data_IF_628882946316
#
_entry.id   IF_628882946316
#
_cell.length_a   1.000
_cell.length_b   1.000
_cell.length_c   1.000
_cell.angle_alpha   90.00
_cell.angle_beta   90.00
_cell.angle_gamma   90.00
#
_symmetry.space_group_name_H-M   'P 1'
#
loop_
_entity.id
_entity.type
_entity.pdbx_description
1 polymer ?
#
# COMPACT_ATOMS: atom_id res chain seq x y z
N UNK A 1 -9.54 -2.09 16.38
CA UNK A 1 -9.27 -0.77 15.88
C UNK A 1 -10.44 -0.79 14.54
N UNK A 2 -11.08 0.49 14.76
CA UNK A 2 -11.76 0.51 13.43
C UNK A 2 -11.83 1.71 12.85
N UNK A 3 -10.30 1.83 12.43
CA UNK A 3 -9.84 2.87 11.58
C UNK A 3 -9.71 2.79 10.45
N UNK A 4 -10.35 3.54 8.89
CA UNK A 4 -11.12 3.87 7.88
C UNK A 4 -8.77 3.55 7.00
N UNK A 5 -8.56 2.12 6.72
CA UNK A 5 -7.17 2.46 6.28
C UNK A 5 -7.14 1.34 4.72
N UNK A 6 -5.74 2.76 4.11
CA UNK A 6 -5.85 2.50 3.03
C UNK A 6 -4.43 2.23 3.00
N UNK A 7 -3.81 0.66 2.31
CA UNK A 7 -2.93 -0.25 2.01
C UNK A 7 -2.21 -0.19 1.02
N UNK A 8 -1.43 0.37 0.42
CA UNK A 8 -0.39 0.07 -0.63
C UNK A 8 1.05 -0.60 -0.29
N UNK A 9 0.80 -1.98 -0.95
CA UNK A 9 1.60 -2.87 -1.00
C UNK A 9 2.38 -3.53 -2.39
N UNK A 10 3.30 -3.99 -2.34
CA UNK A 10 3.90 -4.80 -3.75
C UNK A 10 4.25 -6.73 -3.53
N UNK A 11 4.42 -7.39 -4.70
CA UNK A 11 4.81 -8.73 -4.26
C UNK A 11 6.31 -8.61 -4.53
N UNK A 12 6.90 -7.74 -4.75
CA UNK A 12 8.28 -7.18 -4.82
C UNK A 12 9.30 -7.06 -3.40
N UNK A 13 8.05 -6.68 -2.44
CA UNK A 13 8.80 -6.12 -1.00
C UNK A 13 9.18 -6.96 -0.65
N UNK A 14 10.32 -7.05 0.11
CA UNK A 14 10.68 -8.54 0.75
C UNK A 14 10.94 -8.19 2.45
N UNK A 15 10.61 -6.96 2.57
CA UNK A 15 10.42 -6.76 4.22
C UNK A 15 8.71 -6.78 4.26
N UNK A 16 8.11 -6.07 3.67
CA UNK A 16 6.63 -6.18 4.18
C UNK A 16 6.10 -7.29 2.67
N UNK A 17 6.33 -8.21 2.82
CA UNK A 17 6.12 -9.17 1.91
C UNK A 17 4.30 -9.46 1.56
N UNK A 18 4.22 -9.53 0.41
CA UNK A 18 3.08 -10.50 0.04
C UNK A 18 1.95 -11.17 0.62
N UNK A 19 2.55 -12.28 1.01
CA UNK A 19 2.48 -13.49 2.17
C UNK A 19 1.88 -12.84 3.57
N UNK A 20 2.98 -11.89 4.21
CA UNK A 20 2.40 -11.14 5.50
C UNK A 20 1.30 -10.50 5.30
N UNK A 21 1.19 -9.29 4.48
CA UNK A 21 0.33 -8.28 4.13
C UNK A 21 -1.46 -9.20 3.87
N UNK A 22 -1.44 -10.43 2.98
CA UNK A 22 -2.32 -11.09 3.33
C UNK A 22 -2.56 -11.45 4.32
N UNK A 23 -1.99 -11.91 5.24
CA UNK A 23 -2.32 -12.28 6.48
C UNK A 23 -2.83 -11.01 7.50
N UNK A 24 -2.26 -10.14 7.42
CA UNK A 24 -2.27 -8.51 7.94
C UNK A 24 -4.12 -8.24 7.17
N UNK A 25 -4.65 -8.07 5.98
CA UNK A 25 -5.86 -8.24 4.88
C UNK A 25 -7.01 -9.00 6.01
N UNK A 26 -6.70 -10.21 6.40
CA UNK A 26 -7.97 -10.92 7.34
C UNK A 26 -7.51 -10.74 8.79
N UNK A 27 -7.12 -10.22 9.20
CA UNK A 27 -7.37 -9.21 10.79
C UNK A 27 -8.02 -7.74 10.37
N UNK A 28 -7.57 -7.01 9.59
CA UNK A 28 -8.61 -5.80 9.20
C UNK A 28 -10.25 -5.77 8.75
N UNK A 29 -10.81 -5.12 9.33
CA UNK A 29 -12.45 -5.13 9.24
C UNK A 29 -12.94 -4.07 8.35
N UNK A 30 -11.72 -2.23 7.80
CA UNK A 30 -12.41 -1.30 7.66
C UNK A 30 -11.32 -1.19 6.35
N UNK A 31 -10.80 -1.57 5.92
CA UNK A 31 -9.66 -1.09 4.74
C UNK A 31 -9.52 -1.58 3.61
N UNK A 32 -9.48 -0.88 2.35
CA UNK A 32 -8.93 -0.44 1.22
C UNK A 32 -7.26 -0.80 0.87
N UNK A 33 -7.08 -1.77 -0.49
CA UNK A 33 -5.79 -1.90 -0.79
C UNK A 33 -5.57 -1.77 -2.32
N UNK A 34 -4.35 -1.13 -2.02
CA UNK A 34 -3.71 -0.88 -3.86
C UNK A 34 -2.45 -1.61 -4.08
N UNK A 35 -2.43 -2.88 -5.00
CA UNK A 35 -1.03 -2.92 -5.33
C UNK A 35 -0.35 -2.47 -6.11
N UNK A 36 0.76 -2.37 -5.78
CA UNK A 36 1.52 -1.34 -6.85
C UNK A 36 2.77 -2.83 -7.09
N UNK A 37 2.60 -2.90 -8.70
CA UNK A 37 4.03 -3.60 -9.06
C UNK A 37 5.35 -2.74 -9.76
N UNK A 38 5.91 -3.61 -9.25
CA UNK A 38 7.56 -2.85 -9.11
C UNK A 38 8.30 -2.63 -8.58
N UNK A 39 7.63 -2.61 -7.43
CA UNK A 39 7.98 -1.59 -5.96
C UNK A 39 8.53 -2.42 -4.94
N UNK A 40 9.84 -2.26 -4.52
CA UNK A 40 10.69 -2.97 -3.50
C UNK A 40 10.24 -1.86 -2.12
N UNK A 41 10.28 -2.30 -0.90
CA UNK A 41 10.16 -1.66 0.33
C UNK A 41 10.61 0.00 0.41
N UNK A 42 11.72 0.22 0.07
CA UNK A 42 12.69 1.60 0.06
C UNK A 42 11.54 2.82 -1.13
N UNK A 43 11.27 1.64 -2.25
CA UNK A 43 10.40 2.30 -3.42
C UNK A 43 9.36 3.42 -2.87
N UNK A 44 8.28 2.83 -2.25
CA UNK A 44 7.00 3.78 -1.62
C UNK A 44 7.49 5.02 -1.33
N UNK A 45 8.89 5.58 -0.75
CA UNK A 45 9.21 6.29 -0.32
C UNK A 45 10.20 7.36 -1.14
N UNK A 46 11.12 6.38 -2.10
CA UNK A 46 12.23 7.08 -2.73
C UNK A 46 12.54 6.97 -4.29
N UNK A 47 11.29 6.20 -5.14
CA UNK A 47 11.16 5.80 -6.24
C UNK A 47 10.79 7.15 -7.13
N UNK A 48 11.19 7.43 -7.77
CA UNK A 48 10.92 8.33 -8.96
C UNK A 48 9.40 8.38 -9.67
N UNK A 49 9.02 7.20 -9.24
CA UNK A 49 7.81 6.69 -10.07
C UNK A 49 6.54 7.14 -8.73
N UNK A 50 6.99 6.98 -7.21
CA UNK A 50 6.17 7.09 -5.94
C UNK A 50 4.96 8.23 -6.26
N UNK A 51 5.27 9.02 -6.92
CA UNK A 51 4.36 10.41 -7.51
C UNK A 51 3.22 10.01 -7.94
N UNK A 52 3.59 9.61 -8.83
CA UNK A 52 2.34 8.69 -9.59
C UNK A 52 1.57 7.43 -9.36
N UNK A 53 2.06 6.20 -8.57
CA UNK A 53 1.79 4.46 -8.79
C UNK A 53 1.53 4.96 -6.86
N UNK A 54 1.80 5.73 -5.92
CA UNK A 54 1.47 6.19 -4.81
C UNK A 54 0.66 7.40 -4.49
N UNK A 55 1.12 8.25 -4.74
CA UNK A 55 1.25 9.61 -3.70
C UNK A 55 -0.17 10.50 -4.49
N UNK A 56 -0.40 10.27 -5.56
CA UNK A 56 -1.62 10.69 -6.78
C UNK A 56 -2.89 9.78 -6.23
N UNK A 57 -2.41 8.54 -5.54
CA UNK A 57 -3.76 8.39 -5.16
C UNK A 57 -3.83 8.28 -3.79
N UNK A 58 -2.88 8.79 -3.09
CA UNK A 58 -3.06 8.98 -0.84
C UNK A 58 -4.08 10.17 -1.57
N UNK A 59 -3.80 11.25 -2.50
CA UNK A 59 -4.44 12.41 -2.56
C UNK A 59 -6.30 11.95 -3.36
N UNK A 60 -6.60 11.09 -3.85
CA UNK A 60 -7.36 11.24 -4.26
C UNK A 60 -8.21 10.49 -3.11
N UNK A 61 -8.10 9.36 -2.13
CA UNK A 61 -8.70 8.94 -1.29
C UNK A 61 -8.71 10.10 0.02
N UNK A 62 -7.66 10.73 0.18
CA UNK A 62 -7.70 11.94 1.01
C UNK A 62 -9.29 13.29 0.81
N UNK A 63 -9.11 13.28 -0.53
CA UNK A 63 -9.91 14.25 -1.25
C UNK A 63 -11.60 13.50 -1.09
N UNK A 64 -12.08 12.21 -0.93
CA UNK A 64 -13.45 11.33 -0.97
C UNK A 64 -14.25 11.41 -0.38
#
# INVERSE_FOLDING_TARGET
>A
MNVSTVIFWSSEDRVAGGGDVKKLFQKLKNFRSYKVEHFRHIDFSFSYKAANSVYKKILQVLNE
#
